data_IF_148591794674
#
_entry.id   IF_148591794674
#
_cell.length_a   1.000
_cell.length_b   1.000
_cell.length_c   1.000
_cell.angle_alpha   90.00
_cell.angle_beta   90.00
_cell.angle_gamma   90.00
#
_symmetry.space_group_name_H-M   'P 1'
#
loop_
_entity.id
_entity.type
_entity.pdbx_description
1 polymer ?
#
# COMPACT_ATOMS: atom_id res chain seq x y z
N UNK A 1 11.51 52.10 -32.33
CA UNK A 1 12.06 50.67 -31.86
C UNK A 1 11.58 50.48 -30.48
N UNK A 2 10.66 49.96 -29.93
CA UNK A 2 10.14 49.32 -28.10
C UNK A 2 10.07 47.73 -28.58
N UNK A 3 11.21 46.92 -28.40
CA UNK A 3 11.09 45.05 -27.98
C UNK A 3 10.29 44.86 -27.27
N UNK A 4 9.20 44.73 -27.03
CA UNK A 4 8.52 43.96 -26.03
C UNK A 4 8.97 42.96 -25.32
N UNK A 5 9.61 42.75 -24.52
CA UNK A 5 10.11 41.44 -23.62
C UNK A 5 8.86 40.80 -23.51
N UNK A 6 7.84 39.56 -24.54
CA UNK A 6 6.77 39.28 -23.36
C UNK A 6 7.65 38.00 -22.83
N UNK A 7 7.64 38.10 -21.42
CA UNK A 7 7.72 37.12 -20.39
C UNK A 7 6.35 36.22 -20.10
N UNK A 8 6.58 35.19 -21.13
CA UNK A 8 5.69 34.08 -20.69
C UNK A 8 5.51 33.36 -19.50
N UNK A 9 5.31 33.35 -18.70
CA UNK A 9 4.74 32.82 -17.58
C UNK A 9 4.20 31.47 -17.75
N UNK A 10 5.04 30.08 -17.80
CA UNK A 10 4.78 28.72 -17.55
C UNK A 10 4.11 28.84 -16.40
N UNK A 11 2.78 28.90 -15.88
CA UNK A 11 2.26 28.32 -14.82
C UNK A 11 1.99 26.80 -14.93
N UNK A 12 3.39 26.11 -14.49
CA UNK A 12 3.13 24.60 -14.34
C UNK A 12 1.36 24.45 -13.33
N UNK A 13 0.44 23.96 -13.27
CA UNK A 13 -0.01 23.62 -12.69
C UNK A 13 0.20 22.05 -12.16
N UNK A 14 0.87 22.06 -11.49
CA UNK A 14 1.47 20.77 -11.06
C UNK A 14 -0.25 20.15 -9.90
N UNK A 15 -1.08 19.57 -11.01
CA UNK A 15 -2.19 18.89 -10.11
C UNK A 15 -1.50 18.06 -9.33
N UNK A 16 -1.88 18.19 -7.73
CA UNK A 16 -1.55 17.05 -6.96
C UNK A 16 -3.12 15.92 -7.40
N UNK A 17 -2.63 15.30 -8.57
CA UNK A 17 -3.01 13.83 -8.57
C UNK A 17 -2.41 13.41 -7.22
N UNK A 18 -3.18 13.02 -6.76
CA UNK A 18 -3.08 12.10 -5.26
C UNK A 18 -3.60 10.86 -5.49
N UNK A 19 -2.71 9.72 -5.16
CA UNK A 19 -3.18 8.85 -5.84
C UNK A 19 -4.22 8.15 -4.26
N UNK A 20 -4.75 7.45 -4.97
CA UNK A 20 -5.80 6.99 -4.06
C UNK A 20 -6.52 5.13 -4.50
N UNK A 21 -6.27 4.40 -3.32
CA UNK A 21 -5.98 3.20 -3.53
C UNK A 21 -6.29 2.39 -1.56
N UNK A 22 -7.15 1.45 -1.90
CA UNK A 22 -7.57 0.56 -0.91
C UNK A 22 -7.83 -0.92 -0.97
N UNK A 23 -7.29 -1.62 -0.33
CA UNK A 23 -7.17 -3.09 0.12
C UNK A 23 -8.71 -3.28 0.46
N UNK A 24 -9.69 -4.12 -0.22
CA UNK A 24 -11.07 -4.52 0.21
C UNK A 24 -11.13 -6.48 0.53
N UNK A 25 -10.50 -6.93 -0.22
CA UNK A 25 -10.26 -8.10 -0.07
C UNK A 25 -8.88 -8.88 0.26
N UNK A 26 -8.54 -9.31 1.58
CA UNK A 26 -8.92 -9.21 2.52
C UNK A 26 -9.01 -7.82 3.16
N UNK A 27 -10.39 -6.83 3.61
CA UNK A 27 -10.41 -5.58 3.87
C UNK A 27 -8.80 -5.33 4.81
N UNK A 28 -8.04 -3.89 4.46
CA UNK A 28 -7.40 -3.57 5.04
C UNK A 28 -7.89 -2.73 6.11
N UNK A 29 -6.94 -2.46 7.04
CA UNK A 29 -7.39 -2.10 8.82
C UNK A 29 -8.49 -0.93 8.51
N UNK A 30 -7.56 0.04 7.78
CA UNK A 30 -8.23 1.36 7.40
C UNK A 30 -9.79 1.14 6.27
N UNK A 31 -9.99 0.04 6.05
CA UNK A 31 -11.53 -0.35 4.92
C UNK A 31 -11.95 -1.60 6.17
N UNK A 32 -11.81 -1.78 6.67
CA UNK A 32 -12.86 -3.05 7.45
C UNK A 32 -13.98 -2.41 8.27
N UNK A 33 -14.32 -1.18 8.40
CA UNK A 33 -15.59 -0.28 8.46
C UNK A 33 -16.35 -0.97 7.83
N UNK A 34 -16.28 -0.69 6.30
CA UNK A 34 -17.05 -0.99 5.51
C UNK A 34 -18.23 -2.27 5.38
N UNK A 35 -17.21 -3.43 6.02
CA UNK A 35 -17.55 -5.07 6.28
C UNK A 35 -17.76 -4.90 7.78
N UNK A 36 -17.22 -4.73 8.44
CA UNK A 36 -17.63 -4.59 10.08
C UNK A 36 -18.13 -3.48 10.68
N UNK A 37 -19.38 -2.67 10.73
CA UNK A 37 -19.70 -1.40 11.20
C UNK A 37 -19.57 -1.33 12.59
N UNK A 38 -18.78 -2.12 13.38
CA UNK A 38 -18.49 -1.98 14.53
C UNK A 38 -17.47 -1.27 15.20
N UNK A 39 -16.33 -1.41 14.64
CA UNK A 39 -15.14 -0.57 14.14
C UNK A 39 -15.29 0.86 13.95
N UNK A 40 -14.05 1.83 13.96
CA UNK A 40 -13.75 3.04 13.98
C UNK A 40 -14.04 3.02 12.46
N UNK A 41 -14.44 4.05 11.93
CA UNK A 41 -14.54 4.67 10.28
C UNK A 41 -13.39 4.88 9.88
N UNK A 42 -12.68 4.99 8.99
CA UNK A 42 -11.66 5.57 8.18
C UNK A 42 -12.52 6.23 6.99
N UNK A 43 -13.04 7.43 6.69
CA UNK A 43 -13.79 7.71 5.48
C UNK A 43 -12.18 8.41 4.55
N UNK A 44 -11.71 8.38 4.77
CA UNK A 44 -10.02 8.21 4.16
C UNK A 44 -9.12 6.94 3.60
N UNK A 45 -9.89 6.00 3.79
CA UNK A 45 -8.93 4.23 3.80
C UNK A 45 -8.39 4.23 2.82
N UNK A 46 -8.67 5.25 1.44
CA UNK A 46 -7.84 4.96 0.16
C UNK A 46 -6.49 5.89 -0.06
N UNK A 47 -6.08 6.46 1.51
CA UNK A 47 -5.30 7.57 1.37
C UNK A 47 -4.06 7.24 2.27
N UNK A 48 -4.04 5.60 2.90
CA UNK A 48 -2.82 5.29 3.22
C UNK A 48 -1.48 5.53 2.49
N UNK A 49 -0.95 6.53 2.09
CA UNK A 49 0.02 7.27 0.76
C UNK A 49 0.96 7.57 1.65
N UNK A 50 1.68 7.29 3.21
CA UNK A 50 2.73 7.84 3.47
C UNK A 50 2.81 9.17 4.09
N UNK A 51 1.93 9.92 4.06
CA UNK A 51 1.68 11.17 4.05
C UNK A 51 1.71 12.06 2.79
N UNK A 52 1.67 11.60 1.98
CA UNK A 52 1.60 12.02 0.62
C UNK A 52 3.21 12.22 -0.31
N UNK A 53 3.24 12.07 -1.37
CA UNK A 53 4.56 12.05 -2.34
C UNK A 53 5.67 12.83 -1.96
N UNK A 54 5.34 14.14 -1.31
CA UNK A 54 6.18 15.15 -0.72
C UNK A 54 7.07 14.43 0.67
N UNK A 55 5.61 14.54 1.54
CA UNK A 55 6.14 13.77 2.71
C UNK A 55 7.10 12.87 2.98
N UNK A 56 6.69 12.04 2.04
CA UNK A 56 7.34 11.09 1.68
C UNK A 56 8.55 10.80 1.46
N UNK A 57 8.87 11.44 -0.29
CA UNK A 57 10.08 11.69 -0.26
C UNK A 57 11.17 12.73 0.03
N UNK A 58 10.64 13.68 0.21
CA UNK A 58 11.46 14.56 0.36
C UNK A 58 11.85 15.01 1.85
N UNK A 59 10.84 14.81 3.00
CA UNK A 59 10.92 15.34 4.05
C UNK A 59 11.55 13.94 5.00
N UNK A 60 11.05 12.90 4.84
CA UNK A 60 11.15 11.44 4.95
C UNK A 60 11.82 10.25 4.49
N UNK A 61 13.00 11.33 3.29
CA UNK A 61 14.08 10.17 2.44
C UNK A 61 13.16 8.95 2.08
N UNK A 62 12.30 9.11 1.28
CA UNK A 62 11.54 8.15 0.82
C UNK A 62 11.10 7.03 1.86
N UNK A 63 10.87 7.41 3.17
CA UNK A 63 10.55 6.33 4.22
C UNK A 63 8.79 6.57 4.52
N UNK A 64 8.21 5.15 4.69
CA UNK A 64 6.92 5.42 4.62
C UNK A 64 6.43 4.56 6.11
N UNK A 65 5.03 4.69 6.62
CA UNK A 65 4.79 3.70 8.07
C UNK A 65 4.50 2.23 7.40
N UNK A 66 4.52 1.56 8.44
CA UNK A 66 4.91 0.14 8.09
C UNK A 66 3.66 -0.44 6.97
N UNK A 67 2.11 0.22 7.25
CA UNK A 67 1.30 0.32 6.87
C UNK A 67 0.15 1.32 6.26
N UNK A 68 1.23 2.57 6.01
CA UNK A 68 1.27 3.42 4.68
C UNK A 68 0.52 4.65 5.62
N UNK A 69 0.67 5.07 7.06
CA UNK A 69 1.01 6.42 7.61
C UNK A 69 1.88 7.27 7.44
N UNK A 70 2.38 8.47 7.74
CA UNK A 70 3.32 9.05 7.28
C UNK A 70 4.20 8.31 8.64
N UNK A 71 5.52 8.61 7.80
CA UNK A 71 7.02 7.59 8.50
C UNK A 71 6.91 8.12 9.84
N UNK A 72 7.17 9.93 10.42
CA UNK A 72 7.13 10.26 11.54
C UNK A 72 6.01 10.69 12.06
N UNK A 73 4.59 9.84 12.00
CA UNK A 73 3.25 9.46 13.08
C UNK A 73 3.97 9.11 14.36
N UNK A 74 3.23 9.38 15.67
CA UNK A 74 3.09 8.87 16.64
C UNK A 74 3.29 7.55 16.18
N UNK A 75 3.82 6.47 17.28
CA UNK A 75 3.49 5.32 17.48
C UNK A 75 2.54 5.02 18.80
N UNK A 76 2.05 4.10 18.80
CA UNK A 76 1.50 3.16 17.38
C UNK A 76 0.95 3.69 16.63
N UNK A 77 1.24 4.41 15.09
CA UNK A 77 0.65 4.46 14.15
C UNK A 77 -0.56 3.96 13.57
N UNK A 78 -1.86 5.12 13.19
CA UNK A 78 -2.96 4.63 13.83
C UNK A 78 -3.10 3.30 12.81
N UNK A 79 -2.54 2.89 11.56
CA UNK A 79 -2.66 1.47 10.75
C UNK A 79 -1.60 0.51 10.79
N UNK A 80 -0.63 0.74 11.96
CA UNK A 80 0.08 -0.44 12.55
C UNK A 80 -0.92 -1.45 13.71
N UNK A 81 -0.39 -2.44 14.05
CA UNK A 81 -1.52 -3.24 14.99
C UNK A 81 -1.30 -2.31 16.28
N UNK A 82 -2.10 -2.52 17.42
CA UNK A 82 -2.71 -2.16 18.25
C UNK A 82 -3.00 -0.45 18.22
N UNK A 83 -2.65 0.13 16.29
CA UNK A 83 -3.14 1.47 16.19
C UNK A 83 -4.31 1.50 16.35
N UNK A 84 -4.94 2.78 16.11
CA UNK A 84 -6.41 2.91 15.96
C UNK A 84 -7.33 1.63 14.99
N UNK A 85 -7.04 1.66 14.05
CA UNK A 85 -7.26 0.65 13.24
C UNK A 85 -7.12 -0.65 13.31
N UNK A 86 -5.63 -0.92 13.84
CA UNK A 86 -4.89 -2.10 14.37
C UNK A 86 -5.71 -3.00 15.22
N UNK A 87 -6.83 -3.60 15.41
CA UNK A 87 -7.31 -3.87 16.37
C UNK A 87 -7.54 -5.32 16.67
N UNK A 88 -6.79 -5.68 15.64
CA UNK A 88 -6.73 -7.64 15.52
C UNK A 88 -7.27 -7.96 15.31
N UNK A 89 -8.33 -7.45 14.81
CA UNK A 89 -10.12 -8.66 14.23
C UNK A 89 -9.28 -8.76 12.91
N UNK A 90 -9.37 -10.53 12.49
CA UNK A 90 -8.77 -11.44 11.18
C UNK A 90 -9.86 -11.30 10.32
N UNK A 91 -9.90 -10.59 9.49
CA UNK A 91 -10.56 -10.40 8.25
C UNK A 91 -10.96 -11.49 7.48
N UNK A 92 -9.77 -12.23 7.61
CA UNK A 92 -9.99 -13.84 6.82
C UNK A 92 -8.92 -15.04 6.90
N UNK A 93 -9.70 -15.64 7.44
CA UNK A 93 -8.58 -17.58 7.36
C UNK A 93 -8.31 -18.01 6.49
N UNK A 94 -7.17 -18.34 6.28
CA UNK A 94 -7.07 -19.27 4.97
C UNK A 94 -6.06 -20.64 5.32
N UNK A 95 -5.48 -21.09 4.49
CA UNK A 95 -4.98 -22.23 4.46
C UNK A 95 -3.82 -22.11 4.41
N UNK A 96 -2.62 -22.79 4.54
CA UNK A 96 -1.27 -22.93 4.57
C UNK A 96 -1.19 -22.80 2.88
N UNK A 97 0.18 -22.67 2.61
CA UNK A 97 0.37 -22.46 0.99
C UNK A 97 -0.86 -22.48 -0.19
N UNK A 98 -2.21 -21.41 0.55
CA UNK A 98 -3.35 -21.44 -0.55
C UNK A 98 -2.66 -19.99 -1.36
N UNK A 99 -3.22 -20.25 -2.52
CA UNK A 99 -3.00 -19.16 -3.71
C UNK A 99 -4.62 -18.17 -3.28
N UNK A 100 -4.16 -16.89 -2.63
CA UNK A 100 -5.56 -15.83 -2.42
C UNK A 100 -5.72 -15.01 -3.57
N UNK A 101 -7.09 -14.59 -3.36
CA UNK A 101 -7.15 -13.47 -4.61
C UNK A 101 -7.20 -12.09 -3.56
N UNK A 102 -6.12 -11.18 -4.06
CA UNK A 102 -6.12 -9.65 -3.35
C UNK A 102 -6.83 -8.76 -3.79
N UNK A 103 -8.02 -7.96 -3.20
CA UNK A 103 -9.16 -7.15 -4.01
C UNK A 103 -8.44 -5.88 -3.82
N UNK A 104 -8.21 -4.74 -4.85
CA UNK A 104 -7.61 -3.72 -4.77
C UNK A 104 -8.34 -2.56 -5.88
N UNK A 105 -9.37 -1.66 -4.84
CA UNK A 105 -9.92 -0.48 -5.56
C UNK A 105 -8.99 0.66 -5.73
N UNK A 106 -8.74 1.19 -6.82
CA UNK A 106 -8.09 2.26 -7.50
C UNK A 106 -8.98 3.30 -7.42
N UNK A 107 -9.67 4.42 -6.40
CA UNK A 107 -10.10 5.46 -6.94
C UNK A 107 -9.63 6.45 -7.82
N UNK A 108 -8.11 6.40 -8.10
CA UNK A 108 -7.53 7.54 -8.70
C UNK A 108 -6.11 6.63 -8.98
N UNK A 109 -6.57 6.11 -10.28
CA UNK A 109 -5.03 5.08 -10.88
C UNK A 109 -3.53 5.83 -11.41
N UNK A 110 -2.38 5.49 -10.69
CA UNK A 110 -1.40 5.98 -10.81
C UNK A 110 -0.18 5.38 -11.54
N UNK A 111 -0.62 4.40 -12.13
CA UNK A 111 0.06 2.87 -12.85
C UNK A 111 1.11 3.05 -12.00
N UNK A 112 1.75 2.07 -12.45
CA UNK A 112 3.49 1.59 -11.50
C UNK A 112 3.01 0.40 -11.09
N UNK A 113 3.44 -0.75 -9.90
CA UNK A 113 3.31 -1.54 -9.59
C UNK A 113 2.83 -1.75 -7.92
N UNK A 114 1.97 -3.25 -8.01
CA UNK A 114 1.74 -3.89 -6.68
C UNK A 114 2.54 -5.04 -6.29
N UNK A 115 3.09 -4.84 -5.10
CA UNK A 115 3.62 -5.85 -4.21
C UNK A 115 2.87 -6.39 -3.16
N UNK A 116 3.08 -7.57 -2.66
CA UNK A 116 2.50 -7.90 -1.61
C UNK A 116 3.21 -8.79 -0.21
N UNK A 117 3.42 -8.58 0.58
CA UNK A 117 4.12 -8.88 1.59
C UNK A 117 3.68 -9.63 2.83
N UNK A 118 3.88 -10.50 3.71
CA UNK A 118 3.77 -10.91 4.89
C UNK A 118 4.57 -11.05 6.09
N UNK A 119 3.48 -10.69 7.16
CA UNK A 119 4.48 -10.38 8.37
C UNK A 119 3.80 -11.51 9.46
N UNK A 120 4.31 -12.79 10.25
CA UNK A 120 4.24 -13.34 11.09
C UNK A 120 4.21 -12.36 12.32
N UNK A 121 2.87 -11.92 12.85
CA UNK A 121 3.43 -11.07 13.86
C UNK A 121 4.29 -11.75 14.92
N UNK A 122 5.54 -10.83 15.62
CA UNK A 122 6.08 -11.73 16.62
C UNK A 122 5.70 -11.49 18.12
N UNK A 123 4.77 -10.17 18.42
CA UNK A 123 3.80 -10.08 19.66
C UNK A 123 2.80 -9.44 19.66
N UNK A 124 1.67 -10.21 18.96
CA UNK A 124 0.31 -9.90 19.15
C UNK A 124 -0.18 -8.23 19.77
N UNK A 125 0.71 -7.66 20.65
CA UNK A 125 0.29 -6.60 21.68
C UNK A 125 1.36 -5.61 21.69
N UNK A 126 1.94 -5.38 20.18
CA UNK A 126 2.65 -4.74 19.78
C UNK A 126 2.86 -4.16 18.30
N UNK A 127 3.15 -3.27 17.57
CA UNK A 127 3.41 -2.91 16.22
C UNK A 127 3.88 -3.54 15.40
N UNK A 128 4.02 -4.11 14.34
CA UNK A 128 4.55 -4.64 13.74
C UNK A 128 6.20 -4.06 12.83
N UNK A 129 7.05 -4.39 13.12
CA UNK A 129 8.35 -4.36 13.04
C UNK A 129 8.59 -4.23 10.96
N UNK A 130 8.77 -3.16 10.29
CA UNK A 130 9.05 -3.28 9.01
C UNK A 130 9.71 -4.50 8.88
N UNK A 131 11.20 -5.30 9.74
CA UNK A 131 11.72 -6.72 9.50
C UNK A 131 11.30 -7.61 9.30
N UNK A 132 9.59 -7.80 9.51
CA UNK A 132 8.73 -8.89 9.62
C UNK A 132 8.56 -9.52 8.21
N UNK A 133 8.35 -8.39 7.65
CA UNK A 133 7.91 -8.71 6.31
C UNK A 133 8.49 -9.73 5.47
N UNK A 134 8.06 -10.07 4.62
CA UNK A 134 8.75 -10.91 3.64
C UNK A 134 7.91 -11.29 2.46
N UNK A 135 8.62 -11.39 1.06
CA UNK A 135 7.74 -10.86 0.35
C UNK A 135 7.03 -12.32 -0.48
N UNK A 136 5.77 -11.53 -1.33
CA UNK A 136 4.75 -12.64 -1.68
C UNK A 136 4.87 -12.94 -3.29
N UNK A 137 4.72 -14.02 -3.47
CA UNK A 137 5.07 -14.04 -4.93
C UNK A 137 3.69 -14.46 -5.51
N UNK A 138 2.95 -13.59 -6.54
CA UNK A 138 1.82 -13.84 -7.79
C UNK A 138 1.85 -15.72 -7.80
N UNK A 139 0.51 -15.49 -8.45
CA UNK A 139 0.32 -17.08 -8.96
C UNK A 139 1.71 -17.64 -10.16
N UNK A 140 1.56 -16.67 -10.63
CA UNK A 140 2.55 -16.98 -11.43
C UNK A 140 4.09 -16.77 -11.74
N UNK A 141 4.48 -16.55 -10.56
CA UNK A 141 5.73 -16.46 -9.88
C UNK A 141 6.45 -15.01 -10.20
N UNK A 142 5.92 -14.07 -10.33
CA UNK A 142 6.04 -12.76 -10.04
C UNK A 142 6.08 -12.04 -8.79
N UNK A 143 7.10 -11.35 -8.81
CA UNK A 143 7.26 -10.50 -7.72
C UNK A 143 5.92 -9.31 -7.64
N UNK A 144 5.71 -8.78 -9.16
CA UNK A 144 4.97 -7.74 -8.47
C UNK A 144 3.55 -7.94 -10.11
N UNK A 145 2.95 -7.05 -9.62
CA UNK A 145 1.39 -6.66 -10.60
C UNK A 145 2.26 -5.15 -11.31
N UNK A 146 2.02 -5.14 -12.95
CA UNK A 146 1.71 -4.14 -13.70
C UNK A 146 0.67 -3.07 -13.83
N UNK A 147 0.49 -2.54 -13.71
CA UNK A 147 -0.67 -1.88 -13.09
C UNK A 147 -1.17 -1.42 -14.66
N UNK A 148 -2.12 -0.89 -15.51
CA UNK A 148 -2.40 -0.34 -16.56
C UNK A 148 -3.29 1.11 -16.47
N UNK A 149 -3.68 1.48 -17.36
CA UNK A 149 -4.55 2.58 -17.32
C UNK A 149 -6.13 2.42 -16.99
N UNK A 150 -6.59 1.27 -17.58
CA UNK A 150 -7.57 0.73 -17.15
C UNK A 150 -8.37 0.27 -15.98
N UNK A 151 -7.04 0.09 -15.09
CA UNK A 151 -7.43 -0.81 -13.90
C UNK A 151 -8.00 0.30 -12.61
N UNK A 152 -8.96 -0.65 -12.05
CA UNK A 152 -9.35 0.66 -11.09
C UNK A 152 -10.26 -0.75 -9.95
N UNK A 153 -10.82 -1.98 -10.38
CA UNK A 153 -11.02 -3.35 -9.29
C UNK A 153 -9.83 -4.02 -9.94
N UNK A 154 -8.91 -4.64 -9.05
CA UNK A 154 -7.80 -5.19 -9.30
C UNK A 154 -7.94 -6.33 -8.17
N UNK A 155 -8.40 -8.01 -9.04
CA UNK A 155 -7.96 -9.00 -7.85
C UNK A 155 -6.62 -10.02 -8.33
N UNK A 156 -5.44 -9.67 -7.64
CA UNK A 156 -3.96 -10.22 -7.55
C UNK A 156 -4.48 -11.88 -7.19
N UNK A 157 -3.91 -12.75 -7.83
CA UNK A 157 -3.92 -13.97 -7.08
C UNK A 157 -2.14 -14.14 -6.64
N UNK A 158 -2.14 -14.74 -4.91
CA UNK A 158 -0.80 -14.10 -4.42
C UNK A 158 -0.39 -15.37 -3.63
N UNK A 159 0.73 -15.95 -3.95
CA UNK A 159 0.85 -17.34 -3.23
C UNK A 159 1.18 -17.32 -1.34
N UNK A 160 0.57 -17.58 -0.83
CA UNK A 160 0.92 -17.37 0.99
C UNK A 160 2.09 -18.70 1.05
N UNK A 161 2.57 -18.39 1.95
CA UNK A 161 3.78 -19.58 2.49
C UNK A 161 3.03 -20.71 3.16
N UNK A 162 4.29 -22.00 2.66
CA UNK A 162 3.94 -23.11 3.48
C UNK A 162 3.68 -23.17 5.27
N UNK A 163 3.08 -21.95 5.54
CA UNK A 163 3.04 -21.97 7.53
C UNK A 163 1.52 -21.73 8.18
N UNK A 164 1.72 -22.27 9.49
CA UNK A 164 0.50 -21.70 10.11
C UNK A 164 0.41 -20.48 10.97
N UNK A 165 -0.49 -19.47 11.23
CA UNK A 165 0.03 -18.49 11.45
C UNK A 165 -1.30 -17.61 12.35
N UNK A 166 -1.70 -17.56 13.23
CA UNK A 166 -2.61 -17.39 14.06
C UNK A 166 -3.30 -15.76 13.61
N UNK A 167 -2.30 -14.97 14.16
CA UNK A 167 -2.37 -13.36 13.73
C UNK A 167 -1.01 -13.06 12.58
N UNK A 168 -1.01 -13.01 11.75
CA UNK A 168 -0.36 -12.48 10.82
C UNK A 168 -0.74 -11.37 9.96
N UNK A 169 0.03 -10.22 9.09
CA UNK A 169 -0.42 -9.00 8.44
C UNK A 169 -0.04 -9.27 7.38
N UNK A 170 -1.29 -9.64 6.10
CA UNK A 170 -0.28 -9.12 4.61
C UNK A 170 -1.02 -8.00 4.68
N UNK A 171 0.40 -7.31 4.00
CA UNK A 171 1.10 -6.00 3.86
C UNK A 171 0.62 -5.93 1.82
N UNK A 172 -0.17 -5.11 0.99
CA UNK A 172 -0.46 -4.46 0.15
C UNK A 172 0.45 -3.15 0.17
N UNK A 173 1.25 -3.22 -0.80
CA UNK A 173 2.06 -2.04 -1.05
C UNK A 173 2.20 -1.58 -2.83
N UNK A 174 1.67 -0.09 -2.82
CA UNK A 174 1.51 0.34 -4.49
C UNK A 174 2.38 1.23 -4.54
N UNK A 175 3.45 1.45 -5.76
CA UNK A 175 4.71 1.97 -5.66
C UNK A 175 3.65 2.44 -7.08
N UNK A 176 3.40 4.17 -7.06
CA UNK A 176 3.11 4.35 -8.30
C UNK A 176 4.10 4.52 -9.41
N UNK A 177 3.46 4.77 -10.45
CA UNK A 177 4.51 4.91 -11.76
C UNK A 177 4.38 5.86 -12.36
N UNK A 178 3.79 7.45 -12.17
CA UNK A 178 3.37 8.65 -12.85
C UNK A 178 4.28 9.89 -12.34
N UNK A 179 5.32 9.80 -11.36
CA UNK A 179 6.25 10.68 -11.42
C UNK A 179 7.28 10.62 -12.22
N UNK A 180 7.80 11.85 -12.93
CA UNK A 180 9.01 11.78 -13.64
C UNK A 180 10.37 12.04 -12.88
N UNK A 181 11.00 10.81 -13.36
CA UNK A 181 12.87 10.97 -12.55
C UNK A 181 13.51 10.38 -13.41
N UNK A 182 14.86 10.48 -12.90
CA UNK A 182 15.69 9.51 -13.28
C UNK A 182 16.37 8.23 -12.90
N UNK A 183 16.21 7.16 -14.21
CA UNK A 183 16.13 5.70 -13.99
C UNK A 183 17.58 5.21 -14.49
N UNK A 184 17.95 4.32 -14.04
CA UNK A 184 19.44 3.60 -13.55
C UNK A 184 19.82 3.75 -14.91
N UNK A 185 19.43 4.17 -16.13
CA UNK A 185 20.24 4.53 -17.60
C UNK A 185 20.40 5.30 -17.45
N UNK A 186 20.21 6.61 -16.76
CA UNK A 186 20.71 8.04 -16.76
C UNK A 186 19.72 8.72 -17.33
N UNK A 187 18.23 8.12 -18.30
CA UNK A 187 17.45 8.86 -18.66
C UNK A 187 16.44 8.99 -18.12
N UNK A 188 15.60 10.49 -18.14
CA UNK A 188 14.44 10.92 -17.45
C UNK A 188 13.05 10.01 -17.89
N UNK A 189 12.56 9.75 -17.55
CA UNK A 189 11.05 9.32 -17.70
C UNK A 189 10.43 9.14 -16.32
N UNK A 190 8.82 8.66 -17.18
CA UNK A 190 7.57 8.33 -15.68
C UNK A 190 8.27 6.96 -15.25
N UNK A 191 8.30 6.78 -13.58
CA UNK A 191 7.97 5.71 -13.16
C UNK A 191 9.09 5.32 -12.48
N UNK A 192 10.65 6.66 -13.16
CA UNK A 192 11.47 6.08 -12.36
C UNK A 192 11.90 7.41 -11.03
N UNK A 193 12.99 7.12 -10.63
CA UNK A 193 13.52 7.96 -9.28
C UNK A 193 12.37 7.72 -8.65
N UNK A 194 12.12 8.97 -7.30
CA UNK A 194 10.94 8.41 -6.48
C UNK A 194 9.53 8.67 -6.39
N UNK A 195 8.70 7.59 -6.30
CA UNK A 195 7.62 7.59 -6.71
C UNK A 195 7.04 7.77 -4.92
N UNK A 196 5.03 8.31 -5.17
CA UNK A 196 4.70 7.89 -4.67
C UNK A 196 4.11 6.60 -3.92
N UNK A 197 4.16 6.02 -2.50
CA UNK A 197 3.75 4.80 -2.30
C UNK A 197 2.32 4.95 -1.84
N UNK A 198 1.36 3.92 -1.41
CA UNK A 198 0.43 3.76 -0.62
C UNK A 198 0.47 2.16 -0.12
N UNK A 199 0.56 2.09 1.33
CA UNK A 199 0.34 0.49 2.05
C UNK A 199 -0.89 0.63 2.61
N UNK A 200 -1.24 -0.74 2.75
CA UNK A 200 -2.58 -1.22 3.55
C UNK A 200 -2.29 -2.68 4.15
N UNK A 201 -2.54 -2.67 4.87
CA UNK A 201 -2.02 -3.99 6.28
C UNK A 201 -3.54 -4.48 6.67
N UNK A 202 -4.26 -5.83 6.51
CA UNK A 202 -4.92 -6.57 7.01
C UNK A 202 -4.48 -7.41 7.69
N UNK A 203 -5.52 -8.06 8.89
CA UNK A 203 -5.15 -9.13 9.81
C UNK A 203 -5.75 -10.36 9.54
N UNK A 204 -4.53 -11.37 8.92
CA UNK A 204 -5.52 -12.50 8.50
C UNK A 204 -5.05 -13.71 9.24
N UNK A 205 -5.43 -14.88 9.39
CA UNK A 205 -5.17 -15.83 9.98
C UNK A 205 -4.15 -17.05 8.97
N UNK A 206 -3.86 -17.88 9.01
CA UNK A 206 -3.57 -18.97 7.79
C UNK A 206 -3.46 -20.22 9.07
N UNK A 207 -4.41 -20.93 8.90
CA UNK A 207 -4.82 -22.55 9.73
C UNK A 207 -4.97 -23.26 9.25
N UNK A 208 -4.11 -25.37 9.02
CA UNK A 208 -4.65 -25.93 8.62
C UNK A 208 -5.93 -26.25 8.82
N UNK A 209 -6.94 -27.14 8.15
CA UNK A 209 -8.18 -27.43 7.64
C UNK A 209 -8.39 -28.93 8.74
N UNK A 210 -9.14 -28.61 9.80
CA UNK A 210 -8.98 -29.95 10.97
C UNK A 210 -9.82 -30.87 10.21
N UNK A 211 -8.88 -32.05 9.98
CA UNK A 211 -8.77 -33.46 9.46
C UNK A 211 -10.21 -34.00 10.44
#
# INVERSE_FOLDING_TARGET
MVKGLILVFVVYLVKDISGHGMMLDPPGRSSMWRFNHSVTPNYRDNENFCGGAYVQNELNGGMCGVCGDPFTDPHPQNNANTGLYGTGIIAHTYKPGQVVEVGVLLTANHLGTFSYSLCVLPDVNSPEPENCFNDLLLEDGSSHYTITAEDIMIKNKVRLPEITCERCVLRWTYRCGNNWGMCDDGIWRPGCGPQEHFRSCSDIAIIPSET
#
